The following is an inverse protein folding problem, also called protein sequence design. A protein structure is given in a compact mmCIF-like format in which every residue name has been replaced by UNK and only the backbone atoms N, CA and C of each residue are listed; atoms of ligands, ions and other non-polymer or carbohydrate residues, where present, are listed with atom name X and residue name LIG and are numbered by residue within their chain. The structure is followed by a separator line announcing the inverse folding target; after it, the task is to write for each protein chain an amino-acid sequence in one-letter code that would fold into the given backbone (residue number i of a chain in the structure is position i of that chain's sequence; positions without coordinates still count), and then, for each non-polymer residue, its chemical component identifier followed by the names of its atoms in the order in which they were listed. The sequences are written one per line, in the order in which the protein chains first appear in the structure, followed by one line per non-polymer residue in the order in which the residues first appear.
data_IF_636387819029
#
_entry.id   IF_636387819029
#
_cell.length_a   1.000
_cell.length_b   1.000
_cell.length_c   1.000
_cell.angle_alpha   90.00
_cell.angle_beta   90.00
_cell.angle_gamma   90.00
#
_symmetry.space_group_name_H-M   'P 1'
#
loop_
_entity.id
_entity.type
_entity.pdbx_description
1 polymer ?
#
# COMPACT_ATOMS: atom_id res chain seq x y z
N UNK A 1 2.64 8.09 -8.17
CA UNK A 1 2.96 7.29 -7.22
C UNK A 1 4.08 7.12 -6.12
N UNK A 2 4.55 6.43 -5.05
CA UNK A 2 5.86 6.46 -4.21
C UNK A 2 7.16 6.58 -5.31
N UNK A 3 7.02 5.36 -6.29
CA UNK A 3 8.04 5.38 -6.94
C UNK A 3 8.27 6.51 -8.62
N UNK A 4 7.38 7.55 -8.11
CA UNK A 4 7.51 8.50 -9.02
C UNK A 4 8.10 9.77 -8.42
N UNK A 5 8.08 10.12 -6.77
CA UNK A 5 8.73 11.04 -6.02
C UNK A 5 10.49 11.26 -6.27
N UNK A 6 10.88 12.45 -6.03
CA UNK A 6 12.05 12.85 -6.26
C UNK A 6 12.82 12.66 -4.81
N UNK A 7 12.24 12.68 -3.99
CA UNK A 7 12.32 12.18 -2.59
C UNK A 7 11.26 11.60 -1.62
N UNK A 8 11.79 10.90 -1.02
CA UNK A 8 11.34 9.77 -0.22
C UNK A 8 11.69 9.99 1.55
N UNK A 9 10.93 10.31 2.32
CA UNK A 9 10.91 9.56 3.80
C UNK A 9 10.22 8.72 4.21
N UNK A 10 10.93 7.70 5.17
CA UNK A 10 10.08 6.39 5.36
C UNK A 10 10.68 6.40 6.83
N UNK A 11 9.27 6.61 7.65
CA UNK A 11 9.49 6.58 9.28
C UNK A 11 8.65 5.08 9.60
N UNK A 12 9.45 5.09 11.19
CA UNK A 12 8.73 3.76 11.42
C UNK A 12 10.23 3.02 12.03
N UNK A 13 10.03 2.15 13.10
CA UNK A 13 9.42 0.78 12.08
C UNK A 13 8.76 0.35 12.88
N UNK A 14 7.76 0.50 13.45
CA UNK A 14 6.66 0.65 14.10
C UNK A 14 5.61 1.86 14.25
N UNK A 15 4.33 1.90 14.71
CA UNK A 15 3.55 2.84 15.45
C UNK A 15 3.57 3.41 16.62
N UNK A 16 3.14 4.63 16.90
CA UNK A 16 2.81 4.90 18.41
C UNK A 16 4.43 4.68 18.88
N UNK A 17 4.04 4.77 19.99
CA UNK A 17 5.65 4.29 20.88
C UNK A 17 6.89 3.79 19.85
N UNK A 18 6.43 2.77 19.63
CA UNK A 18 7.71 2.46 18.50
C UNK A 18 7.81 2.86 17.26
N UNK A 19 7.15 4.17 16.88
CA UNK A 19 7.42 4.57 15.76
C UNK A 19 7.95 6.31 16.02
N UNK A 20 7.81 7.05 14.92
CA UNK A 20 8.88 8.66 15.08
C UNK A 20 9.97 8.61 14.90
N UNK A 21 10.60 7.58 15.08
CA UNK A 21 11.95 7.40 14.12
C UNK A 21 11.77 7.71 12.43
N UNK A 22 13.34 8.18 12.10
CA UNK A 22 13.50 7.68 10.49
C UNK A 22 14.16 6.70 10.28
N UNK A 23 13.30 5.91 9.43
CA UNK A 23 14.27 4.51 8.60
C UNK A 23 14.73 5.10 7.58
N UNK A 24 14.79 5.63 6.94
CA UNK A 24 15.86 5.94 5.41
C UNK A 24 15.14 7.18 4.86
N UNK A 25 15.79 7.40 4.18
CA UNK A 25 15.44 8.92 2.99
C UNK A 25 16.21 9.36 2.13
N UNK A 26 15.71 9.35 1.19
CA UNK A 26 16.36 9.71 -0.48
C UNK A 26 15.37 9.71 -1.52
N UNK A 27 15.89 9.55 -2.72
CA UNK A 27 15.41 9.04 -3.92
C UNK A 27 14.86 7.23 -3.99
N UNK A 28 14.33 7.06 -4.86
CA UNK A 28 14.00 5.62 -4.98
C UNK A 28 14.80 4.60 -4.69
N UNK A 29 16.13 4.84 -5.68
CA UNK A 29 17.19 3.94 -5.27
C UNK A 29 17.52 3.52 -3.95
N UNK A 30 17.82 4.82 -3.38
CA UNK A 30 18.34 4.92 -1.59
C UNK A 30 17.06 4.04 -0.89
N UNK A 31 15.95 3.88 -1.28
CA UNK A 31 14.74 3.84 -0.46
C UNK A 31 14.97 1.71 -0.48
N UNK A 32 15.08 1.61 -2.21
CA UNK A 32 14.78 0.40 -2.53
C UNK A 32 16.49 -0.15 -2.12
N UNK A 33 17.35 0.10 -1.44
CA UNK A 33 18.37 -0.52 -0.80
C UNK A 33 18.40 -0.97 0.69
N UNK A 34 16.96 -0.14 0.95
CA UNK A 34 17.13 -0.17 2.65
C UNK A 34 16.30 -1.58 2.99
N UNK A 35 17.17 -2.48 3.73
CA UNK A 35 17.11 -3.93 4.51
C UNK A 35 15.91 -3.32 5.53
N UNK A 36 15.81 -2.38 6.07
CA UNK A 36 14.82 -2.13 7.08
C UNK A 36 13.66 -1.56 6.87
N UNK A 37 13.62 -0.82 5.69
CA UNK A 37 11.94 -0.16 5.40
C UNK A 37 11.30 -1.28 5.47
N UNK A 38 10.31 -0.85 6.08
CA UNK A 38 9.16 -1.97 5.74
C UNK A 38 8.54 -1.66 4.46
N UNK A 39 8.47 -0.31 4.13
CA UNK A 39 8.01 0.17 2.89
C UNK A 39 8.70 -0.46 1.44
N UNK A 40 10.39 -0.47 1.94
CA UNK A 40 10.67 -0.89 0.89
C UNK A 40 10.45 -2.23 0.47
N UNK A 41 10.44 -2.73 1.31
CA UNK A 41 10.42 -4.49 1.44
C UNK A 41 8.61 -4.88 0.21
N UNK A 42 7.81 -3.76 0.49
CA UNK A 42 6.84 -4.14 -0.57
C UNK A 42 6.60 -2.94 -1.90
N UNK A 43 7.38 -2.47 -2.14
CA UNK A 43 8.02 -2.00 -3.07
C UNK A 43 8.96 -2.96 -3.95
N UNK A 44 9.54 -3.42 -3.66
CA UNK A 44 10.36 -4.51 -3.89
C UNK A 44 9.40 -6.24 -4.73
N UNK A 45 8.46 -5.93 -3.53
CA UNK A 45 7.62 -7.24 -4.07
C UNK A 45 8.07 -8.18 -2.59
N UNK A 46 9.42 -8.20 -1.80
CA UNK A 46 9.37 -9.24 -0.84
C UNK A 46 8.05 -9.37 0.08
N UNK A 47 7.26 -8.53 0.49
CA UNK A 47 6.10 -8.34 0.90
C UNK A 47 4.82 -8.18 0.19
N UNK A 48 4.33 -8.95 -0.11
CA UNK A 48 2.68 -8.76 -0.18
C UNK A 48 1.68 -8.79 0.12
N UNK A 49 0.36 -8.29 0.00
CA UNK A 49 -0.80 -8.89 0.11
C UNK A 49 -1.59 -9.93 -0.62
N UNK A 50 -1.79 -11.08 -0.01
CA UNK A 50 -2.05 -11.81 -0.82
C UNK A 50 -3.40 -12.20 -1.26
N UNK A 51 -3.61 -12.13 -2.75
CA UNK A 51 -5.38 -12.36 -3.34
C UNK A 51 -5.75 -13.92 -2.58
N UNK A 52 -6.49 -13.58 -2.28
CA UNK A 52 -7.30 -15.14 -1.84
C UNK A 52 -7.48 -16.06 -3.08
N UNK A 53 -7.13 -17.22 -2.92
CA UNK A 53 -7.48 -18.52 -3.54
C UNK A 53 -8.99 -18.50 -4.29
N UNK A 54 -9.81 -18.27 -3.83
CA UNK A 54 -11.22 -18.62 -3.93
C UNK A 54 -11.59 -17.08 -3.45
N UNK A 55 -13.43 -16.27 -4.04
CA UNK A 55 -13.51 -15.22 -4.03
C UNK A 55 -14.98 -16.11 -3.27
N UNK A 56 -15.66 -15.28 -2.36
CA UNK A 56 -17.19 -15.26 -1.67
C UNK A 56 -18.11 -15.54 -2.64
N UNK A 57 -19.06 -16.43 -3.39
CA UNK A 57 -20.06 -16.12 -4.00
C UNK A 57 -21.23 -15.28 -3.32
N UNK A 58 -21.54 -14.72 -4.27
CA UNK A 58 -22.55 -13.48 -3.86
C UNK A 58 -24.03 -14.63 -3.16
N UNK A 59 -24.50 -13.47 -2.25
CA UNK A 59 -25.50 -14.38 -1.37
C UNK A 59 -26.96 -13.77 -2.49
N UNK A 60 -27.10 -13.21 -3.11
CA UNK A 60 -27.93 -12.22 -4.24
C UNK A 60 -27.17 -11.22 -4.77
N UNK A 61 -28.13 -10.79 -5.77
CA UNK A 61 -27.79 -9.59 -6.38
C UNK A 61 -28.69 -8.00 -6.02
N UNK A 62 -27.95 -7.02 -5.99
CA UNK A 62 -28.64 -5.88 -5.80
C UNK A 62 -29.65 -5.84 -7.46
N UNK A 63 -30.81 -5.55 -7.15
CA UNK A 63 -32.11 -4.95 -8.62
C UNK A 63 -32.34 -3.80 -8.48
N UNK A 64 -31.59 -3.15 -9.17
CA UNK A 64 -32.06 -1.84 -9.27
C UNK A 64 -32.78 -1.35 -10.67
N UNK A 65 -34.28 -1.00 -10.52
CA UNK A 65 -35.60 -0.81 -10.90
C UNK A 65 -35.60 0.46 -10.86
N UNK A 66 -35.75 1.16 -12.33
CA UNK A 66 -36.43 2.52 -13.13
C UNK A 66 -34.75 3.84 -12.67
N UNK A 67 -33.62 3.00 -12.62
CA UNK A 67 -32.23 4.36 -12.46
C UNK A 67 -32.40 5.10 -13.57
N UNK A 68 -32.65 6.62 -13.49
CA UNK A 68 -32.69 7.40 -14.16
C UNK A 68 -31.42 8.42 -13.96
N UNK A 69 -30.51 9.07 -14.77
CA UNK A 69 -29.95 10.30 -14.34
C UNK A 69 -30.45 10.93 -14.71
N UNK A 70 -30.50 11.90 -13.35
CA UNK A 70 -30.95 13.40 -13.47
C UNK A 70 -29.78 14.03 -13.72
N UNK A 71 -30.63 14.98 -15.38
CA UNK A 71 -30.38 15.90 -16.11
C UNK A 71 -30.86 17.38 -15.06
#
# INVERSE_FOLDING_TARGET
TIRSADFILDLGPGAGEGGGFKVVEGNLDFILSSPVSLTAKYLRGEKCVLVPLKRRKPKGWLVILKAAEQV
#
